data_IF_704155461741
#
_entry.id   IF_704155461741
#
_cell.length_a   1.000
_cell.length_b   1.000
_cell.length_c   1.000
_cell.angle_alpha   90.00
_cell.angle_beta   90.00
_cell.angle_gamma   90.00
#
_symmetry.space_group_name_H-M   'P 1'
#
loop_
_entity.id
_entity.type
_entity.pdbx_description
1 polymer ?
#
# COMPACT_ATOMS: atom_id res chain seq x y z
N UNK A 1 23.93 -2.02 16.90
CA UNK A 1 22.76 -2.14 17.08
C UNK A 1 22.79 -2.42 15.48
N UNK A 2 21.48 -3.59 15.31
CA UNK A 2 21.13 -4.25 13.51
C UNK A 2 20.64 -2.73 12.72
N UNK A 3 20.92 -3.02 11.53
CA UNK A 3 20.72 -2.11 10.65
C UNK A 3 19.30 -1.79 10.54
N UNK A 4 18.67 -0.91 10.81
CA UNK A 4 17.05 -0.38 10.70
C UNK A 4 16.80 -1.02 9.25
N UNK A 5 15.78 -2.19 9.13
CA UNK A 5 15.07 -2.35 7.80
C UNK A 5 13.73 -2.28 8.25
N UNK A 6 13.28 -1.61 7.01
CA UNK A 6 12.10 -1.27 7.37
C UNK A 6 11.54 -1.89 5.86
N UNK A 7 10.35 -2.00 6.37
CA UNK A 7 9.41 -2.93 4.76
C UNK A 7 8.13 -2.59 4.82
N UNK A 8 7.54 -2.67 3.30
CA UNK A 8 6.59 -2.30 3.08
C UNK A 8 5.78 -3.15 2.43
N UNK A 9 4.51 -3.50 2.52
CA UNK A 9 3.74 -4.14 1.25
C UNK A 9 2.95 -3.68 0.85
N UNK A 10 2.51 -3.91 -0.71
CA UNK A 10 1.62 -2.67 -1.32
C UNK A 10 0.70 -4.02 -1.95
N UNK A 11 -1.08 -4.05 -1.87
CA UNK A 11 -1.17 -5.01 -2.67
C UNK A 11 -1.96 -4.47 -3.93
N UNK A 12 -1.94 -4.92 -5.14
CA UNK A 12 -2.75 -4.51 -6.25
C UNK A 12 -3.85 -5.04 -6.44
N UNK A 13 -4.49 -4.36 -5.47
CA UNK A 13 -6.29 -4.84 -5.49
C UNK A 13 -6.93 -3.57 -6.57
N UNK A 14 -6.56 -2.41 -6.90
CA UNK A 14 -6.99 -1.84 -8.28
C UNK A 14 -5.92 -0.31 -8.25
N UNK A 15 -6.42 0.21 -9.41
CA UNK A 15 -5.76 0.71 -9.83
C UNK A 15 -5.95 2.57 -9.24
N UNK A 16 -4.73 3.29 -8.47
CA UNK A 16 -4.53 4.31 -7.26
C UNK A 16 -5.42 5.56 -7.96
N UNK A 17 -5.98 6.42 -6.70
CA UNK A 17 -6.73 6.96 -6.77
C UNK A 17 -6.10 8.79 -5.92
N UNK A 18 -6.54 9.55 -5.87
CA UNK A 18 -6.20 10.54 -5.07
C UNK A 18 -6.34 10.53 -3.77
N UNK A 19 -7.03 9.87 -3.02
CA UNK A 19 -7.47 9.37 -1.95
C UNK A 19 -5.73 8.66 -1.67
N UNK A 20 -5.58 7.58 -2.38
CA UNK A 20 -4.55 6.27 -2.09
C UNK A 20 -3.15 7.43 -1.74
N UNK A 21 -2.81 8.33 -2.94
CA UNK A 21 -1.69 9.34 -3.27
C UNK A 21 -1.81 10.06 -1.55
N UNK A 22 -2.84 10.87 -1.17
CA UNK A 22 -2.30 11.60 0.15
C UNK A 22 -2.50 10.82 1.15
N UNK A 23 -3.76 9.59 1.52
CA UNK A 23 -3.97 8.66 2.64
C UNK A 23 -2.34 7.70 2.70
N UNK A 24 -1.61 7.22 1.86
CA UNK A 24 -0.65 6.36 2.01
C UNK A 24 0.04 6.24 1.27
N UNK A 25 0.49 6.59 0.18
CA UNK A 25 1.75 6.55 -1.23
C UNK A 25 2.68 7.88 -0.61
N UNK A 26 1.70 9.45 -0.52
CA UNK A 26 2.78 10.27 -0.23
C UNK A 26 3.50 10.35 1.33
N UNK A 27 3.22 10.05 2.25
CA UNK A 27 3.30 9.94 3.58
C UNK A 27 5.01 8.58 3.81
N UNK A 28 4.85 7.07 2.51
CA UNK A 28 5.09 6.21 2.80
C UNK A 28 6.60 6.76 1.61
N UNK A 29 6.35 7.59 1.06
CA UNK A 29 7.35 7.90 0.23
C UNK A 29 8.60 8.86 0.46
N UNK A 30 8.28 9.89 1.75
CA UNK A 30 8.27 10.62 2.76
C UNK A 30 9.21 9.78 3.52
N UNK A 31 8.77 9.02 4.49
CA UNK A 31 9.09 7.75 5.55
C UNK A 31 10.17 7.43 5.02
N UNK A 32 11.04 6.62 3.40
CA UNK A 32 11.10 6.71 2.74
C UNK A 32 12.99 7.53 2.28
N UNK A 33 12.36 8.47 2.27
CA UNK A 33 13.67 9.45 2.05
C UNK A 33 14.23 9.84 3.28
N UNK A 34 13.69 9.97 4.42
CA UNK A 34 14.02 10.18 5.92
C UNK A 34 14.14 9.18 7.12
N UNK A 35 14.62 7.47 5.94
CA UNK A 35 14.83 5.98 6.26
C UNK A 35 16.70 6.14 6.84
N UNK A 36 16.89 6.25 8.03
CA UNK A 36 18.14 6.34 8.59
C UNK A 36 18.67 4.28 7.87
N UNK A 37 18.02 3.52 7.24
CA UNK A 37 18.80 2.26 6.63
C UNK A 37 18.18 2.16 5.65
N UNK A 38 18.11 0.50 5.57
CA UNK A 38 17.81 -0.23 4.40
C UNK A 38 15.97 0.39 4.11
N UNK A 39 15.27 0.21 3.13
CA UNK A 39 14.11 0.43 2.57
C UNK A 39 13.94 -0.53 1.61
N UNK A 40 12.66 -1.39 2.09
CA UNK A 40 12.31 -2.83 0.72
C UNK A 40 10.68 -2.17 0.56
N UNK A 41 10.48 -2.30 -0.31
CA UNK A 41 9.07 -2.02 -0.98
C UNK A 41 8.23 -3.15 -2.00
N UNK A 42 7.32 -3.75 -1.89
CA UNK A 42 7.19 -5.16 -2.77
C UNK A 42 5.52 -4.53 -2.73
N UNK A 43 5.52 -5.34 -4.44
CA UNK A 43 3.97 -5.52 -4.52
C UNK A 43 3.90 -6.99 -4.40
N UNK A 44 2.97 -6.91 -3.30
CA UNK A 44 2.21 -8.31 -2.90
C UNK A 44 1.04 -8.97 -3.50
N UNK A 45 1.37 -9.29 -4.23
CA UNK A 45 0.94 -10.06 -5.87
C UNK A 45 0.36 -11.23 -5.33
N UNK A 46 1.01 -12.13 -4.46
CA UNK A 46 0.54 -13.29 -4.25
C UNK A 46 -0.76 -13.29 -2.84
N UNK A 47 -0.21 -12.28 -2.37
CA UNK A 47 -1.45 -11.73 -1.42
C UNK A 47 -2.99 -11.30 -2.38
N UNK A 48 -2.79 -10.83 -3.66
CA UNK A 48 -3.76 -9.80 -4.33
C UNK A 48 -4.57 -11.10 -4.63
N UNK A 49 -4.41 -12.64 -4.85
CA UNK A 49 -4.78 -13.62 -5.51
C UNK A 49 -6.29 -13.80 -4.84
N UNK A 50 -6.19 -13.41 -3.31
CA UNK A 50 -7.28 -13.53 -2.17
C UNK A 50 -8.05 -12.53 -2.56
N UNK A 51 -8.42 -11.92 -3.70
CA UNK A 51 -9.08 -10.41 -4.17
C UNK A 51 -9.46 -10.33 -5.28
N UNK A 52 -8.94 -10.71 -6.01
CA UNK A 52 -8.45 -10.94 -7.88
C UNK A 52 -8.11 -11.72 -8.81
N UNK A 53 -9.15 -12.45 -9.21
CA UNK A 53 -9.17 -13.61 -9.71
C UNK A 53 -9.41 -13.60 -11.47
N UNK A 54 -9.52 -11.80 -11.87
CA UNK A 54 -9.80 -11.84 -13.00
C UNK A 54 -8.21 -11.41 -13.59
N UNK A 55 -7.82 -12.18 -14.49
CA UNK A 55 -5.90 -12.34 -14.98
C UNK A 55 -5.47 -10.78 -15.77
N UNK A 56 -7.09 -10.62 -16.24
CA UNK A 56 -6.50 -9.32 -17.27
C UNK A 56 -6.15 -7.89 -15.90
N UNK A 57 -7.16 -8.13 -15.11
CA UNK A 57 -7.12 -6.85 -14.01
C UNK A 57 -6.13 -7.05 -13.13
N UNK A 58 -5.45 -8.37 -12.70
CA UNK A 58 -4.78 -8.95 -11.99
C UNK A 58 -3.26 -7.90 -12.55
N UNK A 59 -3.18 -8.48 -13.94
CA UNK A 59 -1.67 -7.74 -14.83
C UNK A 59 -1.87 -6.64 -14.43
N UNK A 60 -2.76 -5.97 -15.24
CA UNK A 60 -2.92 -4.85 -15.35
C UNK A 60 -2.48 -3.49 -13.81
N UNK A 61 -3.68 -4.33 -12.67
CA UNK A 61 -3.28 -3.75 -11.57
C UNK A 61 -1.73 -3.55 -11.16
N UNK A 62 -1.51 -4.31 -11.21
CA UNK A 62 0.32 -4.62 -10.61
C UNK A 62 1.18 -3.89 -11.45
N UNK A 63 0.65 -3.77 -12.78
CA UNK A 63 1.57 -2.57 -13.60
C UNK A 63 1.46 -1.13 -13.07
N UNK A 64 0.05 -1.04 -13.03
CA UNK A 64 -0.59 0.06 -12.40
C UNK A 64 0.24 0.71 -11.63
N UNK A 65 0.20 -0.08 -10.16
CA UNK A 65 0.81 -0.14 -8.99
C UNK A 65 2.49 0.32 -9.00
N UNK A 66 3.19 -0.52 -9.83
CA UNK A 66 4.44 -0.47 -9.85
C UNK A 66 5.09 0.93 -10.83
N UNK A 67 3.81 1.15 -11.84
CA UNK A 67 3.99 2.30 -12.72
C UNK A 67 4.17 3.55 -11.75
N UNK A 68 2.84 3.51 -11.15
CA UNK A 68 2.39 4.20 -9.86
C UNK A 68 3.72 4.71 -8.87
N UNK A 69 4.51 4.20 -8.15
CA UNK A 69 5.00 4.40 -7.40
C UNK A 69 6.80 5.01 -7.83
N UNK A 70 6.54 4.21 -8.90
CA UNK A 70 8.27 4.71 -9.66
C UNK A 70 7.85 5.81 -10.32
N UNK A 71 6.67 6.69 -10.77
CA UNK A 71 6.60 7.77 -11.13
C UNK A 71 6.09 8.70 -10.22
N UNK A 72 5.89 8.21 -8.91
CA UNK A 72 6.18 8.95 -7.35
C UNK A 72 7.51 9.60 -7.33
N UNK A 73 8.39 8.81 -7.28
CA UNK A 73 9.86 8.86 -7.17
C UNK A 73 10.21 8.00 -6.02
N UNK A 74 9.41 6.76 -5.83
CA UNK A 74 10.20 5.59 -5.14
C UNK A 74 11.19 5.65 -5.77
N UNK A 75 12.73 5.49 -5.13
CA UNK A 75 14.30 5.98 -5.83
C UNK A 75 15.13 4.95 -5.54
N UNK A 76 15.93 4.62 -6.14
CA UNK A 76 17.17 3.34 -6.39
C UNK A 76 17.87 3.30 -4.96
N UNK A 77 17.64 4.08 -4.29
CA UNK A 77 17.94 3.55 -2.63
C UNK A 77 17.04 2.99 -1.74
N UNK A 78 15.95 2.60 -2.35
CA UNK A 78 15.10 0.94 -2.18
C UNK A 78 15.00 -0.09 -2.45
N UNK A 79 14.74 -0.93 -2.16
CA UNK A 79 14.53 -2.13 -2.85
C UNK A 79 13.35 -2.50 -3.35
N UNK A 80 13.00 -1.91 -4.69
CA UNK A 80 11.41 -2.24 -4.73
C UNK A 80 11.18 -3.44 -5.79
N UNK A 81 10.55 -4.22 -5.18
CA UNK A 81 10.20 -5.43 -6.04
C UNK A 81 8.74 -6.18 -6.31
N UNK A 82 8.71 -7.14 -6.89
CA UNK A 82 7.28 -8.43 -7.31
C UNK A 82 7.57 -9.30 -6.10
N UNK A 83 6.10 -9.57 -5.08
CA UNK A 83 6.32 -10.93 -3.99
C UNK A 83 6.85 -11.91 -4.77
N UNK A 84 5.69 -11.85 -6.46
CA UNK A 84 6.30 -13.52 -7.65
C UNK A 84 7.41 -13.70 -7.65
N UNK A 85 8.48 -12.24 -7.93
CA UNK A 85 10.00 -12.36 -8.17
C UNK A 85 10.65 -12.90 -7.23
N UNK A 86 10.66 -13.23 -5.74
CA UNK A 86 11.41 -13.66 -4.52
C UNK A 86 10.35 -15.27 -4.28
N UNK A 87 11.30 -16.07 -5.29
CA UNK A 87 10.44 -17.72 -4.57
C UNK A 87 11.07 -18.07 -3.41
N UNK A 88 12.30 -17.54 -2.81
CA UNK A 88 12.66 -17.67 -1.60
C UNK A 88 10.94 -17.55 -0.61
N UNK A 89 10.46 -16.61 -0.72
CA UNK A 89 9.31 -16.56 -0.11
C UNK A 89 8.27 -17.75 0.43
N UNK A 90 8.34 -17.92 -1.12
CA UNK A 90 6.71 -19.48 -0.97
C UNK A 90 7.82 -20.37 -0.14
N UNK A 91 9.29 -20.68 -0.66
CA UNK A 91 9.37 -21.65 0.50
C UNK A 91 10.20 -21.21 2.15
N UNK A 92 9.87 -20.62 2.45
CA UNK A 92 10.23 -20.16 4.11
C UNK A 92 8.33 -20.25 4.53
N UNK A 93 7.38 -19.68 3.29
CA UNK A 93 6.08 -19.36 4.23
C UNK A 93 5.68 -21.17 4.14
N UNK A 94 6.24 -22.21 3.62
CA UNK A 94 6.37 -23.40 4.03
C UNK A 94 6.81 -23.95 5.15
N UNK A 95 8.04 -23.66 5.05
CA UNK A 95 8.76 -23.74 6.82
C UNK A 95 7.90 -23.19 8.00
N UNK A 96 7.38 -22.12 7.92
CA UNK A 96 6.77 -21.59 8.89
C UNK A 96 5.36 -21.93 8.98
N UNK A 97 4.44 -22.67 7.93
CA UNK A 97 3.35 -22.84 7.90
C UNK A 97 3.14 -24.60 9.08
N UNK A 98 4.96 -25.47 8.77
CA UNK A 98 4.52 -26.55 9.34
C UNK A 98 4.78 -26.04 10.98
N UNK A 99 5.10 -24.98 11.29
CA UNK A 99 5.42 -24.53 13.01
C UNK A 99 4.59 -23.76 13.42
N UNK A 100 3.72 -22.97 12.72
CA UNK A 100 2.14 -22.38 13.14
C UNK A 100 1.11 -23.10 13.94
N UNK A 101 0.92 -22.42 14.75
CA UNK A 101 0.13 -23.63 15.36
C UNK A 101 -1.44 -22.66 14.63
N UNK A 102 -2.35 -24.12 14.76
CA UNK A 102 -3.54 -24.06 13.95
C UNK A 102 -4.54 -22.62 14.30
N UNK A 103 -4.53 -23.06 15.89
CA UNK A 103 -5.23 -22.23 17.17
C UNK A 103 -4.37 -20.33 16.56
N UNK A 104 -3.58 -20.09 16.31
CA UNK A 104 -3.31 -19.11 15.86
C UNK A 104 -4.30 -18.47 14.88
N UNK A 105 -4.10 -18.75 13.75
CA UNK A 105 -5.06 -18.85 12.52
C UNK A 105 -6.39 -18.39 12.59
N UNK A 106 -6.88 -19.78 13.51
CA UNK A 106 -8.22 -19.70 14.06
C UNK A 106 -8.72 -18.45 14.59
N UNK A 107 -7.96 -17.43 15.26
CA UNK A 107 -7.71 -16.12 15.66
C UNK A 107 -7.56 -14.61 14.96
N UNK A 108 -6.94 -14.91 13.67
CA UNK A 108 -6.87 -13.91 12.95
C UNK A 108 -7.87 -12.93 12.08
N UNK A 109 -7.64 -12.05 12.58
CA UNK A 109 -9.61 -10.86 12.88
C UNK A 109 -9.86 -11.24 11.07
N UNK A 110 -9.34 -11.53 9.87
CA UNK A 110 -9.89 -11.43 8.63
C UNK A 110 -10.64 -12.78 8.86
N UNK A 111 -10.33 -13.93 9.14
CA UNK A 111 -10.92 -15.20 9.15
C UNK A 111 -11.95 -15.49 10.03
N UNK A 112 -12.13 -14.38 11.44
CA UNK A 112 -12.86 -14.05 12.41
C UNK A 112 -13.79 -13.65 11.57
N UNK A 113 -13.79 -12.63 11.62
CA UNK A 113 -14.83 -11.54 11.04
C UNK A 113 -15.74 -12.75 9.39
N UNK A 114 -14.81 -13.26 8.77
CA UNK A 114 -16.05 -13.86 7.92
C UNK A 114 -16.79 -15.46 8.47
N UNK A 115 -15.90 -15.76 9.47
CA UNK A 115 -16.73 -16.77 10.23
C UNK A 115 -18.04 -16.13 10.51
N UNK A 116 -18.26 -14.50 11.08
CA UNK A 116 -19.16 -14.02 12.20
C UNK A 116 -20.13 -14.08 11.09
N UNK A 117 -19.82 -12.85 9.91
CA UNK A 117 -20.58 -12.83 9.11
C UNK A 117 -21.37 -14.23 8.50
N UNK A 118 -20.82 -15.32 8.40
CA UNK A 118 -21.29 -16.20 7.96
C UNK A 118 -22.50 -16.67 8.90
N UNK A 119 -22.18 -16.64 10.02
CA UNK A 119 -22.99 -17.36 11.03
C UNK A 119 -24.39 -16.29 11.52
N UNK A 120 -24.16 -14.87 10.69
CA UNK A 120 -25.24 -14.28 10.98
C UNK A 120 -25.98 -14.10 9.99
N UNK A 121 -25.14 -15.02 8.34
CA UNK A 121 -25.79 -15.30 7.79
C UNK A 121 -26.72 -16.17 7.75
N UNK A 122 -26.85 -17.15 8.65
CA UNK A 122 -27.33 -18.64 8.90
C UNK A 122 -26.25 -19.59 8.17
N UNK A 123 -25.51 -19.60 7.58
CA UNK A 123 -24.44 -20.35 6.61
C UNK A 123 -23.42 -21.25 7.57
N UNK A 124 -23.11 -22.27 6.94
CA UNK A 124 -21.70 -22.70 7.64
C UNK A 124 -20.29 -21.96 7.87
N UNK A 125 -19.91 -22.01 8.94
CA UNK A 125 -18.74 -21.15 9.61
C UNK A 125 -17.92 -20.81 8.41
N UNK A 126 -17.32 -21.77 7.63
CA UNK A 126 -16.33 -21.92 6.63
C UNK A 126 -17.06 -21.26 5.35
N UNK A 127 -17.87 -20.89 5.05
CA UNK A 127 -18.66 -21.27 4.00
C UNK A 127 -17.90 -19.86 3.34
N UNK A 128 -17.66 -19.92 1.99
CA UNK A 128 -16.65 -18.90 1.29
C UNK A 128 -14.91 -18.62 1.49
N UNK A 129 -14.56 -19.45 2.88
CA UNK A 129 -13.10 -19.62 3.58
C UNK A 129 -12.58 -20.18 2.78
N UNK A 130 -11.40 -19.65 2.22
CA UNK A 130 -10.50 -20.74 1.21
C UNK A 130 -8.99 -20.71 2.32
N UNK A 131 -7.97 -21.55 1.23
CA UNK A 131 -6.81 -21.76 2.72
C UNK A 131 -6.26 -20.56 2.24
N UNK A 132 -6.37 -19.88 1.27
CA UNK A 132 -5.57 -17.99 0.95
C UNK A 132 -6.03 -17.22 2.14
N UNK A 133 -7.60 -17.51 2.76
CA UNK A 133 -7.64 -16.42 3.45
C UNK A 133 -7.37 -16.92 4.47
N UNK A 134 -7.35 -18.40 5.39
CA UNK A 134 -6.79 -18.62 6.47
C UNK A 134 -5.24 -18.49 6.52
N UNK A 135 -4.73 -18.68 5.84
CA UNK A 135 -3.32 -18.86 6.08
C UNK A 135 -2.23 -17.66 5.53
N UNK A 136 -2.82 -16.59 4.46
CA UNK A 136 -2.28 -15.17 4.39
C UNK A 136 -1.30 -14.56 5.46
N UNK A 137 -1.76 -14.51 6.69
CA UNK A 137 -0.90 -14.19 7.72
C UNK A 137 0.46 -14.38 8.16
N UNK A 138 0.76 -16.16 7.27
CA UNK A 138 1.61 -16.79 7.29
C UNK A 138 2.40 -16.81 6.17
N UNK A 139 2.47 -16.25 5.12
CA UNK A 139 2.86 -15.57 4.12
C UNK A 139 2.94 -14.01 3.84
N UNK A 140 2.38 -13.51 4.98
CA UNK A 140 2.80 -11.99 5.14
C UNK A 140 4.10 -12.38 6.27
N UNK A 141 4.06 -13.25 7.33
CA UNK A 141 5.37 -13.59 8.10
C UNK A 141 6.70 -13.98 7.71
N UNK A 142 6.36 -14.64 5.94
CA UNK A 142 7.39 -14.97 5.63
C UNK A 142 7.64 -13.70 4.68
N UNK A 143 7.22 -12.87 4.08
CA UNK A 143 7.92 -11.55 3.76
C UNK A 143 7.84 -10.65 4.64
N UNK A 144 7.99 -10.61 5.75
CA UNK A 144 8.53 -9.98 7.04
C UNK A 144 10.40 -10.27 7.41
N UNK A 145 9.82 -11.34 7.70
CA UNK A 145 10.79 -12.29 8.26
C UNK A 145 12.09 -12.88 7.37
N UNK A 146 11.70 -13.11 6.03
CA UNK A 146 13.10 -13.35 4.72
C UNK A 146 13.59 -12.05 4.91
N UNK A 147 13.34 -11.05 5.07
CA UNK A 147 14.17 -9.95 5.01
C UNK A 147 14.89 -9.97 6.25
N UNK A 148 14.42 -10.40 7.69
CA UNK A 148 14.94 -9.44 8.84
C UNK A 148 14.41 -7.98 9.24
N UNK A 149 13.37 -7.68 8.77
CA UNK A 149 12.48 -6.68 8.91
C UNK A 149 12.73 -6.31 10.31
N UNK A 150 13.38 -4.81 11.27
CA UNK A 150 13.04 -4.32 12.36
C UNK A 150 11.65 -3.72 12.83
N UNK A 151 11.90 -3.17 11.30
CA UNK A 151 10.27 -2.19 11.71
C UNK A 151 9.36 -1.93 9.97
N UNK A 152 7.95 -2.29 10.66
CA UNK A 152 6.71 -2.64 9.34
C UNK A 152 5.67 -1.93 9.50
N UNK A 153 5.99 -0.79 8.68
CA UNK A 153 4.77 0.44 8.44
C UNK A 153 3.21 -0.24 8.43
N UNK A 154 2.47 0.30 9.39
CA UNK A 154 1.34 -0.50 9.08
C UNK A 154 0.28 0.47 9.48
N UNK A 155 -1.37 0.20 9.12
CA UNK A 155 -2.20 1.05 9.46
C UNK A 155 -2.34 0.14 11.20
N UNK A 156 -3.24 0.72 11.80
CA UNK A 156 -4.08 -0.04 13.20
C UNK A 156 -4.83 -1.35 12.67
N UNK A 157 -5.13 -1.67 11.90
CA UNK A 157 -6.34 -2.18 11.54
C UNK A 157 -5.26 -4.04 11.27
N UNK A 158 -3.95 -3.63 10.98
CA UNK A 158 -2.98 -4.76 10.54
C UNK A 158 -1.50 -4.92 11.54
N UNK A 159 -2.15 -4.37 13.00
CA UNK A 159 -1.21 -4.84 13.86
C UNK A 159 -1.18 -6.19 14.55
N UNK A 160 -2.13 -6.68 14.13
CA UNK A 160 -2.69 -8.43 14.52
C UNK A 160 -1.05 -8.63 13.66
N UNK A 161 -1.22 -8.97 12.02
CA UNK A 161 -0.79 -9.38 11.40
C UNK A 161 0.95 -9.52 11.87
N UNK A 162 1.70 -8.11 12.29
CA UNK A 162 3.11 -8.23 12.68
C UNK A 162 3.22 -8.35 14.05
N UNK A 163 2.04 -8.62 15.27
CA UNK A 163 1.84 -10.06 16.04
C UNK A 163 1.92 -10.95 15.72
N UNK A 164 1.02 -11.72 14.90
CA UNK A 164 1.67 -13.17 14.40
C UNK A 164 2.50 -13.23 13.83
N UNK A 165 3.38 -12.29 13.01
CA UNK A 165 5.04 -12.67 12.73
C UNK A 165 5.80 -12.29 13.95
N UNK A 166 5.59 -12.37 14.76
CA UNK A 166 6.59 -12.09 16.18
C UNK A 166 6.39 -13.56 16.84
N UNK A 167 4.92 -13.83 16.92
CA UNK A 167 5.12 -15.02 17.49
C UNK A 167 5.27 -16.60 16.92
N UNK A 168 5.04 -16.33 15.33
CA UNK A 168 6.13 -17.08 14.66
C UNK A 168 7.43 -17.07 14.68
N UNK A 169 7.60 -15.96 14.68
CA UNK A 169 9.57 -15.58 14.98
C UNK A 169 10.05 -16.31 16.34
N UNK A 170 9.40 -15.91 17.17
CA UNK A 170 9.43 -16.06 18.29
C UNK A 170 9.63 -17.38 18.88
N UNK A 171 8.53 -18.47 18.63
CA UNK A 171 8.56 -20.00 18.26
C UNK A 171 9.83 -20.68 17.80
N UNK A 172 9.93 -20.28 16.22
CA UNK A 172 10.91 -20.47 15.96
C UNK A 172 12.58 -20.13 16.11
N UNK A 173 12.46 -19.09 16.90
CA UNK A 173 14.03 -18.95 17.51
C UNK A 173 14.23 -19.97 18.90
N UNK A 174 13.12 -20.00 19.61
CA UNK A 174 12.99 -21.32 20.86
C UNK A 174 13.41 -22.47 20.24
N UNK A 175 12.75 -22.54 19.47
CA UNK A 175 12.70 -24.09 19.03
C UNK A 175 13.62 -24.41 17.94
N UNK A 176 14.71 -23.30 17.46
CA UNK A 176 16.01 -23.87 16.36
C UNK A 176 16.93 -22.82 17.00
N UNK A 177 16.96 -22.15 18.04
CA UNK A 177 17.85 -20.97 17.98
C UNK A 177 17.56 -19.62 17.71
N UNK A 178 18.04 -18.63 18.47
CA UNK A 178 18.00 -17.19 17.65
C UNK A 178 18.28 -16.69 16.18
N UNK A 179 17.34 -16.85 15.47
CA UNK A 179 17.38 -16.89 13.84
C UNK A 179 16.73 -15.93 12.97
N UNK A 180 16.00 -15.41 14.23
CA UNK A 180 14.82 -14.10 13.39
C UNK A 180 14.85 -13.06 13.88
N UNK A 181 15.04 -12.22 13.65
CA UNK A 181 14.76 -10.40 14.22
C UNK A 181 13.17 -10.25 14.27
N UNK A 182 12.42 -10.18 16.07
CA UNK A 182 11.08 -9.86 15.88
C UNK A 182 11.20 -8.32 15.57
N UNK A 183 9.42 -8.55 14.29
CA UNK A 183 9.33 -7.08 13.58
C UNK A 183 8.68 -6.46 14.54
N UNK A 184 9.24 -4.60 14.87
CA UNK A 184 8.15 -3.73 15.68
C UNK A 184 6.97 -3.31 14.72
N UNK A 185 6.29 -2.95 14.97
CA UNK A 185 5.02 -2.39 14.25
C UNK A 185 5.15 -0.84 14.22
N UNK A 186 4.82 -0.12 12.63
CA UNK A 186 5.47 1.35 12.73
C UNK A 186 3.90 2.23 12.88
N UNK A 187 3.33 2.34 13.43
CA UNK A 187 1.80 2.75 13.03
C UNK A 187 2.02 4.09 12.32
N UNK A 188 1.20 4.38 10.81
CA UNK A 188 1.84 5.14 10.10
C UNK A 188 0.58 5.96 10.35
N UNK A 189 1.36 7.50 10.42
CA UNK A 189 0.07 8.60 10.83
C UNK A 189 -0.84 8.48 9.54
N UNK A 190 -1.82 8.08 9.29
CA UNK A 190 -2.40 8.13 8.18
C UNK A 190 -2.88 9.56 7.83
N UNK A 191 -2.23 9.72 6.22
CA UNK A 191 -2.64 10.38 5.96
C UNK A 191 -3.96 11.59 5.65
N UNK A 192 -3.86 12.62 5.34
CA UNK A 192 -5.24 13.30 5.13
C UNK A 192 -6.40 12.03 4.45
N UNK A 193 -7.80 11.70 4.76
CA UNK A 193 -8.53 11.47 4.02
C UNK A 193 -9.38 12.29 3.56
N UNK A 194 -9.03 11.95 2.09
CA UNK A 194 -9.76 13.19 1.21
C UNK A 194 -11.11 12.75 0.83
N UNK A 195 -11.76 13.57 0.44
CA UNK A 195 -13.21 12.79 -0.18
C UNK A 195 -13.16 13.45 -1.09
N UNK A 196 -14.22 12.12 -1.73
CA UNK A 196 -14.18 12.26 -3.20
C UNK A 196 -15.65 13.39 -3.41
N UNK A 197 -15.97 12.76 -5.08
CA UNK A 197 -16.59 13.73 -6.30
C UNK A 197 -17.65 13.72 -5.16
N UNK A 198 -18.66 13.45 -4.34
CA UNK A 198 -19.74 13.67 -3.79
C UNK A 198 -19.42 13.91 -1.56
N UNK A 199 -18.57 14.11 -1.14
CA UNK A 199 -17.94 14.72 -0.59
C UNK A 199 -17.86 13.88 0.66
N UNK A 200 -18.02 12.30 0.68
CA UNK A 200 -17.94 11.27 1.21
C UNK A 200 -15.97 10.44 1.12
N UNK A 201 -15.72 10.04 2.44
CA UNK A 201 -14.51 9.67 1.75
C UNK A 201 -14.18 8.88 0.37
N UNK A 202 -12.94 8.89 -0.37
CA UNK A 202 -13.06 8.98 -1.60
C UNK A 202 -12.77 7.11 -1.73
N UNK A 203 -13.54 6.59 -2.17
CA UNK A 203 -13.69 5.03 -2.64
C UNK A 203 -14.07 4.53 -3.66
N UNK A 204 -13.62 3.45 -3.97
CA UNK A 204 -13.76 2.94 -5.88
C UNK A 204 -15.30 2.19 -5.60
N UNK A 205 -15.82 1.66 -4.12
CA UNK A 205 -17.04 1.60 -3.70
C UNK A 205 -17.92 2.29 -3.94
N UNK A 206 -17.54 3.70 -3.68
CA UNK A 206 -18.74 4.92 -3.67
C UNK A 206 -18.80 5.32 -4.84
N UNK A 207 -17.90 4.62 -5.96
CA UNK A 207 -17.74 5.56 -7.49
C UNK A 207 -17.36 7.13 -7.46
N UNK A 208 -17.06 7.31 -6.58
CA UNK A 208 -16.80 8.77 -6.46
C UNK A 208 -14.87 9.64 -6.82
N UNK A 209 -14.20 8.15 -6.69
CA UNK A 209 -12.73 8.84 -7.40
C UNK A 209 -12.42 9.43 -8.36
N UNK A 210 -11.41 10.20 -8.13
CA UNK A 210 -10.63 10.99 -9.14
C UNK A 210 -9.48 9.86 -9.32
N UNK A 211 -8.92 9.19 -10.40
CA UNK A 211 -7.92 8.53 -10.59
C UNK A 211 -6.68 9.41 -10.89
N UNK A 212 -5.64 8.90 -10.40
CA UNK A 212 -4.39 9.59 -9.85
C UNK A 212 -3.83 9.90 -11.13
N UNK A 213 -3.70 9.47 -12.26
CA UNK A 213 -3.00 9.93 -13.46
C UNK A 213 -3.71 9.55 -14.70
N UNK A 214 -4.87 10.32 -13.96
CA UNK A 214 -6.02 10.91 -15.15
C UNK A 214 -5.61 11.56 -16.11
N UNK A 215 -5.95 12.13 -17.25
CA UNK A 215 -5.48 12.81 -18.48
C UNK A 215 -5.99 14.06 -18.17
N UNK A 216 -5.21 15.10 -18.75
CA UNK A 216 -5.26 16.65 -17.83
C UNK A 216 -7.03 16.83 -17.71
N UNK A 217 -7.90 16.54 -19.31
CA UNK A 217 -8.87 16.98 -19.71
C UNK A 217 -10.14 15.77 -18.89
N UNK A 218 -9.81 14.65 -18.81
CA UNK A 218 -10.33 14.36 -17.34
C UNK A 218 -10.14 14.11 -15.80
N UNK A 219 -9.28 14.69 -15.72
CA UNK A 219 -8.89 15.30 -13.95
C UNK A 219 -10.06 16.80 -14.22
N UNK A 220 -9.76 17.34 -15.03
CA UNK A 220 -10.67 18.33 -14.86
C UNK A 220 -12.05 18.93 -15.05
N UNK A 221 -12.68 18.16 -15.88
CA UNK A 221 -14.01 17.36 -16.17
C UNK A 221 -14.04 16.33 -14.84
N UNK A 222 -13.39 15.64 -13.66
CA UNK A 222 -14.02 15.04 -12.79
C UNK A 222 -13.52 15.99 -11.34
N UNK A 223 -13.02 16.58 -11.58
CA UNK A 223 -12.75 18.26 -10.28
C UNK A 223 -13.89 19.05 -10.44
N UNK A 224 -14.85 19.30 -11.81
CA UNK A 224 -15.77 20.14 -12.16
C UNK A 224 -16.97 19.22 -11.48
N UNK A 225 -16.84 18.25 -11.15
CA UNK A 225 -18.02 17.44 -10.96
C UNK A 225 -18.41 17.30 -9.38
N UNK A 226 -17.52 17.62 -8.73
CA UNK A 226 -17.33 17.67 -7.21
C UNK A 226 -18.54 18.47 -6.62
N UNK A 227 -19.19 17.96 -5.61
CA UNK A 227 -20.18 18.65 -5.26
C UNK A 227 -20.01 19.85 -4.61
N UNK A 228 -21.04 21.04 -4.42
CA UNK A 228 -20.98 21.77 -3.64
C UNK A 228 -22.34 22.58 -3.02
N UNK A 229 -22.33 23.72 -2.47
CA UNK A 229 -24.09 24.07 -2.54
C UNK A 229 -24.36 25.04 -3.35
N UNK A 230 -25.26 25.50 -2.67
CA UNK A 230 -26.11 26.67 -3.67
C UNK A 230 -25.38 28.22 -3.59
N UNK A 231 -24.61 28.22 -2.48
CA UNK A 231 -23.99 29.84 -2.39
C UNK A 231 -23.73 30.27 -3.59
N UNK A 232 -24.36 31.68 -3.71
CA UNK A 232 -23.84 32.86 -4.90
C UNK A 232 -22.57 33.23 -5.11
N UNK A 233 -21.91 33.77 -5.99
CA UNK A 233 -20.97 34.67 -6.09
C UNK A 233 -21.08 35.65 -4.94
N UNK A 234 -20.04 36.32 -4.27
CA UNK A 234 -20.15 37.55 -3.64
C UNK A 234 -21.01 37.24 -2.35
N UNK A 235 -21.43 35.64 -1.99
CA UNK A 235 -21.14 35.40 -0.66
C UNK A 235 -20.28 34.58 -0.30
N UNK A 236 -20.13 34.95 1.65
CA UNK A 236 -19.37 33.73 1.89
C UNK A 236 -19.40 32.17 1.96
N UNK A 237 -18.22 31.33 1.59
CA UNK A 237 -18.09 29.88 1.67
C UNK A 237 -17.88 29.16 2.68
N UNK A 238 -18.13 28.16 2.98
CA UNK A 238 -17.76 27.38 4.33
C UNK A 238 -16.58 26.18 3.69
N UNK A 239 -15.50 25.88 3.96
CA UNK A 239 -14.39 25.59 3.69
C UNK A 239 -14.60 23.70 3.78
N UNK A 240 -15.57 23.65 2.85
CA UNK A 240 -15.99 22.29 2.78
C UNK A 240 -14.99 21.12 1.75
N UNK A 241 -16.16 20.05 1.16
CA UNK A 241 -14.69 19.17 0.08
C UNK A 241 -13.54 20.11 -0.50
N UNK A 242 -13.98 20.88 -1.43
CA UNK A 242 -13.45 21.23 -2.84
C UNK A 242 -11.96 21.77 -1.82
N UNK A 243 -11.85 22.50 -0.47
CA UNK A 243 -10.90 23.23 0.39
C UNK A 243 -10.24 22.33 0.83
N UNK A 244 -10.84 21.24 1.48
CA UNK A 244 -10.10 20.16 1.83
C UNK A 244 -9.45 19.10 0.98
N UNK A 245 -9.45 19.22 -0.32
CA UNK A 245 -8.69 18.79 -1.36
C UNK A 245 -7.78 19.47 -1.74
N UNK A 246 -7.88 20.67 -1.72
CA UNK A 246 -7.30 21.66 -2.40
C UNK A 246 -5.53 21.86 -1.50
N UNK A 247 -6.02 21.77 0.38
CA UNK A 247 -4.94 22.17 0.47
C UNK A 247 -3.70 21.19 1.34
N UNK A 248 -3.97 20.12 -0.02
CA UNK A 248 -3.27 18.63 0.17
C UNK A 248 -2.41 18.64 -0.85
N UNK A 249 -2.53 19.96 -1.94
CA UNK A 249 -1.94 20.12 -3.19
C UNK A 249 -1.43 20.98 -3.02
N UNK A 250 -1.97 22.46 -2.35
CA UNK A 250 -0.98 23.54 -2.50
C UNK A 250 -0.24 24.15 -1.73
N UNK A 251 0.14 24.89 -1.85
CA UNK A 251 1.29 25.70 -0.45
C UNK A 251 0.73 26.44 0.38
N UNK A 252 1.11 27.04 1.10
CA UNK A 252 0.68 27.29 2.37
C UNK A 252 0.34 28.83 2.09
N UNK A 253 0.78 29.59 1.34
CA UNK A 253 0.79 30.88 0.70
C UNK A 253 -0.85 30.90 0.38
N UNK A 254 -0.80 29.71 -0.92
CA UNK A 254 -2.06 29.54 -1.99
C UNK A 254 -3.28 28.98 -0.60
N UNK A 255 -3.48 28.09 0.17
CA UNK A 255 -3.97 27.89 1.34
C UNK A 255 -4.54 28.87 1.80
N UNK A 256 -3.68 30.01 2.04
CA UNK A 256 -4.38 31.30 2.58
C UNK A 256 -4.87 32.26 1.92
N UNK A 257 -4.55 32.33 0.67
CA UNK A 257 -5.09 33.28 -0.37
C UNK A 257 -6.15 32.59 -0.79
N UNK A 258 -6.17 31.28 -0.64
CA UNK A 258 -8.12 30.76 -0.95
C UNK A 258 -8.76 31.07 -0.19
N UNK A 259 -8.67 30.75 1.04
CA UNK A 259 -9.17 31.02 2.05
C UNK A 259 -9.45 32.27 2.31
N UNK A 260 -8.70 33.44 2.15
CA UNK A 260 -9.39 35.00 2.01
C UNK A 260 -10.46 34.93 0.97
N UNK A 261 -10.41 34.08 -0.02
CA UNK A 261 -11.56 34.24 -1.10
C UNK A 261 -12.76 33.57 -0.93
N UNK A 262 -12.43 32.43 0.31
CA UNK A 262 -13.86 32.01 0.53
C UNK A 262 -14.60 33.15 1.33
N UNK A 263 -13.31 33.56 2.14
CA UNK A 263 -13.99 35.27 2.78
C UNK A 263 -15.25 35.74 2.11
N UNK A 264 -14.50 36.74 0.90
CA UNK A 264 -15.07 37.19 -0.26
C UNK A 264 -15.85 36.74 -0.99
N UNK A 265 -16.15 35.64 -1.25
CA UNK A 265 -17.41 34.81 -2.04
C UNK A 265 -16.89 34.40 -3.12
N UNK A 266 -15.75 33.95 -3.48
CA UNK A 266 -15.27 33.54 -5.04
C UNK A 266 -16.31 32.38 -5.70
N UNK A 267 -16.56 32.69 -6.72
CA UNK A 267 -17.36 31.73 -7.42
C UNK A 267 -17.11 30.10 -7.29
N UNK A 268 -18.00 28.93 -6.89
CA UNK A 268 -17.69 27.62 -7.08
C UNK A 268 -16.53 27.57 -8.41
N UNK A 269 -17.12 27.88 -9.51
CA UNK A 269 -16.41 27.76 -10.83
C UNK A 269 -14.95 28.08 -10.90
N UNK A 270 -14.44 29.29 -9.86
CA UNK A 270 -13.28 29.32 -9.93
C UNK A 270 -12.29 28.44 -8.69
N UNK A 271 -12.84 28.23 -7.37
CA UNK A 271 -12.47 27.48 -6.57
C UNK A 271 -12.04 25.88 -7.47
N UNK A 272 -12.75 25.70 -8.37
CA UNK A 272 -12.50 24.65 -9.00
C UNK A 272 -11.72 24.42 -10.17
N UNK A 273 -11.43 25.94 -10.61
CA UNK A 273 -9.97 26.22 -11.74
C UNK A 273 -9.00 26.27 -10.71
N UNK A 274 -8.79 27.01 -9.13
CA UNK A 274 -7.72 26.52 -8.34
C UNK A 274 -7.28 25.31 -8.22
N UNK A 275 -8.52 24.38 -7.31
CA UNK A 275 -8.15 23.25 -7.44
C UNK A 275 -7.14 22.22 -8.24
N UNK A 276 -8.07 22.61 -9.62
CA UNK A 276 -7.57 21.65 -10.79
C UNK A 276 -5.54 22.28 -11.40
N UNK A 277 -5.46 23.54 -10.78
CA UNK A 277 -4.07 24.23 -11.14
C UNK A 277 -3.04 23.18 -10.23
N UNK A 278 -3.85 23.34 -9.11
CA UNK A 278 -2.33 22.29 -7.76
C UNK A 278 -2.72 21.49 -8.18
N UNK A 279 -4.04 20.35 -8.35
CA UNK A 279 -3.97 18.89 -8.42
C UNK A 279 -2.83 19.24 -9.75
N UNK A 280 -3.59 19.26 -11.04
CA UNK A 280 -2.45 19.08 -12.35
C UNK A 280 -1.06 19.28 -11.59
N UNK A 281 -0.66 20.25 -11.39
CA UNK A 281 0.93 20.85 -11.37
C UNK A 281 1.57 19.99 -10.25
N UNK A 282 1.27 19.17 -9.09
CA UNK A 282 1.81 18.71 -8.66
C UNK A 282 1.93 16.90 -9.26
N UNK A 283 1.22 16.80 -10.33
CA UNK A 283 0.68 15.55 -10.86
C UNK A 283 1.34 15.05 -12.15
N UNK A 284 1.73 16.75 -12.96
CA UNK A 284 2.18 16.58 -14.06
C UNK A 284 3.80 15.90 -14.53
N UNK A 285 4.97 16.19 -13.61
CA UNK A 285 5.87 15.12 -13.85
C UNK A 285 5.32 13.50 -13.59
N UNK A 286 4.70 13.08 -12.34
CA UNK A 286 4.57 11.90 -12.23
C UNK A 286 3.62 11.88 -13.21
N UNK A 287 2.90 11.81 -14.24
CA UNK A 287 1.64 11.39 -15.13
C UNK A 287 2.87 11.47 -16.46
N UNK A 288 3.63 12.26 -16.47
CA UNK A 288 4.54 11.75 -18.11
C UNK A 288 5.25 10.77 -17.34
N UNK A 289 5.89 10.75 -16.41
CA UNK A 289 6.89 9.05 -16.06
C UNK A 289 5.61 8.11 -16.14
N UNK A 290 4.80 7.94 -15.76
CA UNK A 290 3.23 7.16 -15.35
C UNK A 290 3.34 6.51 -16.69
N UNK A 291 3.19 7.59 -17.46
CA UNK A 291 2.55 7.35 -19.39
C UNK A 291 4.26 6.43 -19.75
N UNK A 292 4.83 7.38 -19.58
CA UNK A 292 6.14 6.43 -20.04
C UNK A 292 6.64 5.31 -19.73
N UNK A 293 6.01 4.74 -18.15
CA UNK A 293 6.29 3.31 -18.21
C UNK A 293 5.09 2.41 -18.77
N UNK A 294 3.48 3.06 -18.74
CA UNK A 294 2.59 2.00 -19.44
C UNK A 294 3.07 2.02 -20.84
N UNK A 295 3.68 3.21 -21.49
CA UNK A 295 3.51 3.04 -22.89
C UNK A 295 5.11 2.41 -23.32
N UNK A 296 5.90 2.16 -22.49
CA UNK A 296 7.18 1.23 -22.66
C UNK A 296 7.54 0.28 -21.27
N UNK A 297 6.39 -0.96 -21.34
CA UNK A 297 6.24 -1.89 -20.19
C UNK A 297 7.98 -2.65 -19.72
N UNK A 298 8.62 -2.36 -20.86
CA UNK A 298 10.13 -2.66 -20.68
C UNK A 298 11.14 -1.86 -19.68
N UNK A 299 10.67 -0.75 -20.03
CA UNK A 299 11.56 -0.07 -18.62
C UNK A 299 11.41 -0.26 -16.99
N UNK A 300 9.45 -0.39 -17.12
CA UNK A 300 8.99 -1.03 -15.73
C UNK A 300 9.62 -1.91 -15.36
N UNK A 301 9.56 -3.56 -16.60
CA UNK A 301 9.92 -4.97 -16.02
C UNK A 301 10.99 -4.41 -15.71
N UNK A 302 12.35 -4.15 -16.08
CA UNK A 302 13.86 -3.62 -15.82
C UNK A 302 14.10 -3.43 -14.25
N UNK A 303 12.60 -2.11 -13.90
CA UNK A 303 13.40 -1.52 -12.48
C UNK A 303 12.59 -2.26 -11.99
N UNK A 304 11.50 -3.61 -11.89
CA UNK A 304 11.20 -4.28 -11.16
C UNK A 304 12.46 -5.63 -11.28
N UNK A 305 13.00 -6.45 -11.84
CA UNK A 305 13.80 -7.17 -11.87
C UNK A 305 15.47 -6.62 -11.47
N UNK A 306 15.54 -5.81 -11.86
CA UNK A 306 16.95 -4.59 -10.66
C UNK A 306 16.34 -4.78 -8.94
N UNK A 307 15.12 -4.42 -8.64
CA UNK A 307 14.62 -4.70 -7.33
C UNK A 307 14.77 -5.86 -6.88
N UNK A 308 14.57 -6.92 -7.42
CA UNK A 308 13.96 -8.17 -7.26
C UNK A 308 15.84 -9.14 -7.31
N UNK A 309 16.46 -8.56 -8.13
CA UNK A 309 17.57 -9.40 -7.69
C UNK A 309 18.23 -8.47 -6.68
N UNK A 310 18.27 -7.70 -6.00
CA UNK A 310 18.86 -7.08 -4.71
C UNK A 310 18.34 -7.76 -3.85
N UNK A 311 16.70 -7.85 -3.69
CA UNK A 311 15.76 -8.68 -2.46
C UNK A 311 16.69 -10.54 -2.98
N UNK A 312 16.70 -10.66 -3.81
CA UNK A 312 16.90 -12.24 -3.87
C UNK A 312 18.24 -12.58 -3.31
N UNK A 313 18.91 -11.70 -3.66
CA UNK A 313 20.57 -11.84 -3.07
C UNK A 313 20.86 -11.60 -1.15
N UNK A 314 19.86 -10.54 -0.75
CA UNK A 314 19.14 -11.23 0.68
C UNK A 314 18.27 -12.43 0.88
N UNK A 315 17.50 -12.44 0.27
CA UNK A 315 16.28 -13.46 0.82
C UNK A 315 17.39 -15.28 0.90
N UNK A 316 18.32 -15.17 -0.44
CA UNK A 316 18.91 -16.50 -0.49
C UNK A 316 20.04 -16.44 0.39
N UNK A 317 20.29 -15.50 1.21
CA UNK A 317 21.78 -15.74 2.55
C UNK A 317 20.67 -16.06 3.55
N UNK A 318 19.73 -15.78 4.03
CA UNK A 318 18.69 -15.62 4.60
C UNK A 318 17.73 -17.25 5.51
N UNK A 319 17.57 -17.25 3.63
CA UNK A 319 17.07 -18.55 3.78
C UNK A 319 17.79 -19.88 3.87
N UNK A 320 18.97 -19.74 3.82
CA UNK A 320 20.18 -20.74 3.69
C UNK A 320 21.05 -20.99 5.25
N UNK A 321 20.86 -19.86 6.09
CA UNK A 321 21.29 -19.82 7.47
C UNK A 321 20.00 -20.17 8.00
N UNK A 322 18.28 -19.87 7.75
CA UNK A 322 17.02 -20.67 8.18
C UNK A 322 17.09 -22.01 7.90
N UNK A 323 17.65 -22.44 6.83
CA UNK A 323 17.78 -23.86 6.31
C UNK A 323 18.60 -25.02 7.23
N UNK A 324 19.59 -23.39 7.55
CA UNK A 324 20.68 -24.85 8.52
C UNK A 324 20.40 -24.69 10.08
N UNK A 325 19.65 -23.84 10.37
CA UNK A 325 19.31 -23.73 11.59
C UNK A 325 18.66 -24.89 11.74
N UNK A 326 17.37 -25.15 11.04
CA UNK A 326 16.94 -26.61 10.79
C UNK A 326 17.15 -28.26 10.28
N UNK A 327 18.18 -28.21 10.26
CA UNK A 327 19.31 -28.71 9.49
C UNK A 327 18.88 -30.01 8.16
N UNK A 328 18.57 -28.77 7.11
CA UNK A 328 18.31 -29.26 5.77
C UNK A 328 19.75 -29.19 4.86
N UNK A 329 20.84 -28.70 5.65
CA UNK A 329 22.24 -28.29 4.83
C UNK A 329 22.64 -30.48 5.26
N UNK A 330 22.94 -30.56 3.84
CA UNK A 330 23.41 -32.05 3.74
C UNK A 330 25.26 -31.67 4.19
N UNK A 331 25.70 -31.98 5.67
CA UNK A 331 26.80 -32.59 5.59
C UNK A 331 27.80 -33.37 3.96
N UNK A 332 28.15 -32.37 3.62
CA UNK A 332 29.03 -32.64 2.27
C UNK A 332 30.77 -33.52 2.99
#
# INVERSE_FOLDING_TARGET
>A
MSEKIMLTGIKPTGYPHLGNYIGAIKPALQMSKNNEGKALYFIADYHALNAVHDSEKFSSYTKEVAATWLSLGLGEDVIFYRQTEVPEILELAWILACLTPKGLMNRAHAYKAKVEQNKEAGLEVDAEVNMGLYTYPILMAADILLFQATHVPVGKDQIQHIEIARDIATYFNHTFGTTFTLPEYVIQEEGAILPGLDGRKMSKSYGNVIPLFAEQEKLRKLIFKIKTDSSLPNEPKELETLFTIYKEFATEDEVQSLREKYETGIGWGDVKKELFRVVNRELAGPREKYAMYMNEPNLLYEALENGAEKARAIAKVNLAEIKKRIGFERER
#
